data_IF_695085120551
#
_entry.id   IF_695085120551
#
_cell.length_a   1.000
_cell.length_b   1.000
_cell.length_c   1.000
_cell.angle_alpha   90.00
_cell.angle_beta   90.00
_cell.angle_gamma   90.00
#
_symmetry.space_group_name_H-M   'P 1'
#
loop_
_entity.id
_entity.type
_entity.pdbx_description
1 polymer ?
#
# COMPACT_ATOMS: atom_id res chain seq x y z
N UNK A 1 45.37 -18.52 55.74
CA UNK A 1 44.29 -18.12 55.63
C UNK A 1 44.08 -17.57 54.22
N UNK A 2 43.17 -18.34 53.58
CA UNK A 2 42.75 -18.59 52.18
C UNK A 2 41.38 -18.40 51.73
N UNK A 3 40.46 -18.35 52.77
CA UNK A 3 39.00 -18.83 52.52
C UNK A 3 38.08 -17.60 51.89
N UNK A 4 39.07 -16.25 52.13
CA UNK A 4 38.08 -14.99 51.66
C UNK A 4 38.00 -14.62 49.92
N UNK A 5 39.14 -15.31 49.16
CA UNK A 5 39.58 -15.40 47.96
C UNK A 5 38.39 -16.36 47.47
N UNK A 6 38.07 -18.02 47.55
CA UNK A 6 37.47 -18.43 46.70
C UNK A 6 35.93 -18.31 47.38
N UNK A 7 35.60 -17.78 47.84
CA UNK A 7 34.20 -16.72 48.21
C UNK A 7 33.96 -15.42 47.72
N UNK A 8 34.41 -14.67 47.55
CA UNK A 8 34.82 -13.46 46.29
C UNK A 8 34.57 -13.93 44.82
N UNK A 9 35.04 -14.98 44.00
CA UNK A 9 35.19 -15.73 42.85
C UNK A 9 33.99 -16.30 42.44
N UNK A 10 33.83 -16.89 43.66
CA UNK A 10 32.02 -18.02 43.92
C UNK A 10 31.07 -16.99 43.70
N UNK A 11 30.89 -15.20 44.20
CA UNK A 11 30.00 -14.92 43.81
C UNK A 11 30.14 -14.13 42.69
N UNK A 12 31.53 -13.97 42.18
CA UNK A 12 31.48 -12.87 41.11
C UNK A 12 30.80 -13.61 39.87
N UNK A 13 30.84 -15.37 39.46
CA UNK A 13 30.65 -16.02 39.04
C UNK A 13 29.07 -16.03 38.66
N UNK A 14 28.77 -16.36 40.38
CA UNK A 14 27.05 -15.51 40.24
C UNK A 14 26.49 -15.00 40.15
N UNK A 15 27.01 -13.82 39.91
CA UNK A 15 26.27 -12.33 39.32
C UNK A 15 26.34 -12.50 37.73
N UNK A 16 27.32 -12.84 37.34
CA UNK A 16 27.65 -13.13 35.78
C UNK A 16 26.44 -14.07 35.64
N UNK A 17 26.24 -14.75 35.88
CA UNK A 17 25.35 -16.18 35.96
C UNK A 17 23.95 -15.68 35.55
N UNK A 18 23.34 -14.15 36.58
CA UNK A 18 22.65 -13.55 37.23
C UNK A 18 22.08 -12.78 36.07
N UNK A 19 23.48 -12.10 35.21
CA UNK A 19 23.09 -11.09 34.35
C UNK A 19 23.12 -11.46 32.97
N UNK A 20 23.72 -12.87 32.66
CA UNK A 20 23.43 -13.49 31.37
C UNK A 20 21.61 -14.49 31.66
N UNK A 21 21.28 -14.47 32.34
CA UNK A 21 20.11 -15.05 32.40
C UNK A 21 18.98 -13.96 32.10
N UNK A 22 19.21 -12.84 33.11
CA UNK A 22 18.31 -11.53 33.04
C UNK A 22 18.60 -11.36 31.08
N UNK A 23 19.83 -10.97 30.45
CA UNK A 23 19.88 -10.96 29.66
C UNK A 23 19.26 -11.19 28.70
N UNK A 24 19.30 -13.20 28.62
CA UNK A 24 18.29 -14.04 27.72
C UNK A 24 17.20 -13.85 27.83
N UNK A 25 16.71 -13.85 29.05
CA UNK A 25 15.23 -13.53 29.51
C UNK A 25 14.47 -11.98 28.66
N UNK A 26 14.95 -10.46 28.93
CA UNK A 26 14.70 -9.43 28.14
C UNK A 26 14.84 -9.89 26.16
N UNK A 27 15.49 -10.46 26.07
CA UNK A 27 15.87 -10.90 24.70
C UNK A 27 14.67 -11.53 23.85
N UNK A 28 14.29 -12.62 24.69
CA UNK A 28 13.14 -14.01 24.73
C UNK A 28 11.86 -12.85 24.70
N UNK A 29 11.57 -11.80 25.92
CA UNK A 29 10.60 -11.31 25.87
C UNK A 29 10.46 -10.20 24.45
N UNK A 30 11.42 -9.17 24.77
CA UNK A 30 11.79 -8.72 23.26
C UNK A 30 10.90 -9.07 22.15
N UNK A 31 11.64 -10.76 21.57
CA UNK A 31 11.41 -11.67 20.26
C UNK A 31 9.89 -11.84 20.81
N UNK A 32 9.48 -12.15 21.53
CA UNK A 32 8.37 -12.92 21.81
C UNK A 32 7.09 -11.69 21.37
N UNK A 33 7.22 -10.56 22.17
CA UNK A 33 6.04 -9.62 21.76
C UNK A 33 6.65 -8.65 20.62
N UNK A 34 7.33 -8.77 19.77
CA UNK A 34 7.78 -8.36 18.52
C UNK A 34 7.05 -9.37 17.78
N UNK A 35 7.06 -10.77 17.74
CA UNK A 35 6.70 -11.67 17.12
C UNK A 35 4.89 -11.86 16.82
N UNK A 36 4.17 -11.14 18.46
CA UNK A 36 2.87 -11.10 18.61
C UNK A 36 2.62 -9.80 17.77
N UNK A 37 3.14 -8.84 17.91
CA UNK A 37 2.86 -7.59 16.87
C UNK A 37 3.26 -7.85 15.62
N UNK A 38 4.01 -8.60 15.23
CA UNK A 38 3.89 -8.75 13.59
C UNK A 38 2.91 -9.57 13.33
N UNK A 39 2.49 -10.85 13.93
CA UNK A 39 1.86 -11.62 13.74
C UNK A 39 -0.12 -10.96 13.67
N UNK A 40 0.14 -9.79 14.63
CA UNK A 40 -1.49 -8.99 14.86
C UNK A 40 -1.28 -7.63 13.56
N UNK A 41 -0.22 -7.66 13.29
CA UNK A 41 0.04 -6.79 12.19
C UNK A 41 -0.51 -7.45 10.70
N UNK A 42 -0.09 -8.78 10.76
CA UNK A 42 -0.51 -9.52 9.39
C UNK A 42 -1.39 -10.00 9.70
N UNK A 43 -2.00 -9.89 10.65
CA UNK A 43 -3.60 -10.47 11.05
C UNK A 43 -4.67 -9.42 10.68
N UNK A 44 -4.38 -8.32 10.88
CA UNK A 44 -4.69 -6.84 10.72
C UNK A 44 -5.18 -6.77 9.35
N UNK A 45 -3.93 -6.95 8.50
CA UNK A 45 -3.47 -6.40 7.40
C UNK A 45 -3.65 -7.84 6.17
N UNK A 46 -3.84 -8.82 6.80
CA UNK A 46 -4.19 -9.74 5.73
C UNK A 46 -5.44 -9.64 4.85
N UNK A 47 -5.38 -9.77 3.69
CA UNK A 47 -6.76 -9.64 3.20
C UNK A 47 -7.69 -10.83 3.76
N UNK A 48 -8.42 -10.66 4.39
CA UNK A 48 -9.90 -11.34 4.96
C UNK A 48 -10.55 -10.53 4.00
N UNK A 49 -11.21 -11.32 3.64
CA UNK A 49 -12.27 -11.12 2.53
C UNK A 49 -13.56 -10.45 3.26
N UNK A 50 -13.95 -9.17 3.93
CA UNK A 50 -15.03 -9.26 4.51
C UNK A 50 -16.43 -9.66 3.56
N UNK A 51 -17.48 -10.82 4.82
CA UNK A 51 -18.31 -10.81 4.15
C UNK A 51 -19.64 -9.83 4.06
N UNK A 52 -19.81 -9.35 2.95
CA UNK A 52 -20.64 -8.08 2.65
C UNK A 52 -21.98 -8.07 3.34
N UNK A 53 -22.05 -7.81 4.82
CA UNK A 53 -23.46 -7.82 5.26
C UNK A 53 -24.55 -6.93 4.51
N UNK A 54 -25.26 -7.82 3.80
CA UNK A 54 -26.28 -7.68 2.57
C UNK A 54 -27.57 -6.35 2.84
N UNK A 55 -27.27 -5.12 3.24
CA UNK A 55 -28.15 -4.11 3.94
C UNK A 55 -28.20 -2.64 3.23
N UNK A 56 -27.51 -2.71 1.87
CA UNK A 56 -27.80 -1.60 1.36
C UNK A 56 -28.49 -2.05 0.11
N UNK A 57 -29.49 -0.64 0.05
CA UNK A 57 -30.59 -0.63 -1.27
C UNK A 57 -30.07 -1.41 -2.73
N UNK A 58 -30.93 -1.87 -3.24
CA UNK A 58 -30.58 -2.95 -4.65
C UNK A 58 -29.61 -1.37 -5.24
N UNK A 59 -28.50 -1.24 -5.50
CA UNK A 59 -27.73 -0.59 -6.63
C UNK A 59 -27.80 -0.82 -7.48
N UNK A 60 -28.16 -0.10 -9.05
CA UNK A 60 -27.95 -0.55 -10.57
C UNK A 60 -26.97 -1.59 -10.48
N UNK A 61 -27.14 -2.66 -11.12
CA UNK A 61 -26.13 -3.79 -11.47
C UNK A 61 -25.29 -3.61 -12.47
N UNK A 62 -25.34 -2.32 -13.06
CA UNK A 62 -24.91 -1.21 -14.56
C UNK A 62 -23.75 -0.36 -13.77
N UNK A 63 -23.75 -0.47 -12.55
CA UNK A 63 -22.84 0.44 -11.47
C UNK A 63 -21.23 0.51 -11.85
N UNK A 64 -20.37 1.22 -12.04
CA UNK A 64 -19.13 1.00 -12.41
C UNK A 64 -18.71 2.15 -11.59
N UNK A 65 -17.57 1.39 -10.79
CA UNK A 65 -16.72 2.16 -9.89
C UNK A 65 -15.54 2.91 -10.09
N UNK A 66 -15.27 3.81 -10.31
CA UNK A 66 -13.66 5.02 -10.59
C UNK A 66 -12.26 3.90 -10.11
N UNK A 67 -11.31 3.34 -11.36
CA UNK A 67 -9.67 2.95 -10.85
C UNK A 67 -9.66 4.13 -10.71
N UNK A 68 -8.78 4.64 -9.80
CA UNK A 68 -7.45 5.95 -9.84
C UNK A 68 -6.59 5.37 -9.23
N UNK A 69 -5.41 6.01 -9.41
CA UNK A 69 -4.00 6.12 -8.97
C UNK A 69 -3.91 7.24 -7.94
N UNK A 70 -3.73 6.79 -6.34
CA UNK A 70 -3.92 7.98 -5.78
C UNK A 70 -2.60 8.37 -5.07
N UNK A 71 -2.34 9.93 -4.97
CA UNK A 71 -1.10 10.43 -4.31
C UNK A 71 -1.34 10.42 -2.88
N UNK A 72 -0.38 9.73 -2.03
CA UNK A 72 -0.02 9.67 -0.81
C UNK A 72 1.00 10.61 -0.05
N UNK A 73 1.11 12.07 0.50
CA UNK A 73 2.20 12.45 1.24
C UNK A 73 2.35 11.22 2.85
N UNK A 74 3.35 10.51 3.04
CA UNK A 74 3.92 10.35 4.23
C UNK A 74 4.52 11.32 4.78
N UNK A 75 4.40 11.45 6.04
CA UNK A 75 4.62 12.51 7.05
C UNK A 75 6.24 13.19 7.10
N UNK A 76 6.43 14.39 6.61
CA UNK A 76 7.91 14.88 6.37
C UNK A 76 8.89 14.66 5.26
N UNK A 77 8.45 13.58 4.59
CA UNK A 77 9.27 12.69 3.32
C UNK A 77 8.65 13.63 2.00
N UNK A 78 9.68 14.28 1.39
CA UNK A 78 9.23 14.92 0.14
C UNK A 78 8.65 13.69 -0.79
N UNK A 79 8.77 12.25 -0.53
CA UNK A 79 8.55 11.43 -1.59
C UNK A 79 6.92 11.24 -1.67
N UNK A 80 6.56 11.24 -2.87
CA UNK A 80 4.96 11.05 -3.57
C UNK A 80 4.89 9.41 -3.35
N UNK A 81 4.09 8.89 -2.28
CA UNK A 81 3.37 7.76 -2.66
C UNK A 81 2.65 7.67 -3.74
N UNK A 82 2.19 6.57 -4.16
CA UNK A 82 1.72 5.78 -5.11
C UNK A 82 0.63 4.80 -4.63
N UNK A 83 -0.73 4.68 -4.44
CA UNK A 83 -1.22 3.70 -4.72
C UNK A 83 -2.64 3.70 -5.74
N UNK A 84 -3.18 2.38 -5.86
CA UNK A 84 -4.71 2.16 -6.49
C UNK A 84 -5.69 2.14 -5.93
N UNK A 85 -6.53 2.93 -6.23
CA UNK A 85 -7.72 2.99 -5.16
C UNK A 85 -8.57 2.51 -6.04
N UNK A 86 -10.09 1.88 -5.38
CA UNK A 86 -11.56 1.85 -6.24
C UNK A 86 -12.27 2.87 -5.65
N UNK A 87 -12.86 3.78 -6.52
CA UNK A 87 -13.80 4.83 -6.00
C UNK A 87 -15.17 3.95 -6.07
N UNK A 88 -16.13 3.29 -4.48
CA UNK A 88 -16.67 2.57 -4.35
C UNK A 88 -18.07 3.34 -4.18
N UNK A 89 -17.95 4.83 -3.98
CA UNK A 89 -18.76 5.41 -3.45
C UNK A 89 -18.57 7.06 -4.11
N UNK A 90 -18.90 7.91 -4.93
CA UNK A 90 -18.17 9.31 -5.86
C UNK A 90 -18.67 10.48 -4.30
N UNK A 91 -19.66 9.94 -4.00
CA UNK A 91 -20.44 11.41 -3.31
C UNK A 91 -20.11 11.26 -1.88
N UNK A 92 -19.85 10.04 -1.17
CA UNK A 92 -19.10 9.73 0.00
C UNK A 92 -17.66 9.63 -0.10
N UNK A 93 -16.82 9.55 -1.49
CA UNK A 93 -15.68 9.11 -1.65
C UNK A 93 -15.21 8.08 -0.63
N UNK A 94 -15.52 7.10 -0.61
CA UNK A 94 -15.85 5.50 0.63
C UNK A 94 -14.77 5.10 -0.97
N UNK A 95 -13.62 4.63 -0.66
CA UNK A 95 -12.48 3.86 -1.55
C UNK A 95 -11.87 2.80 -1.18
N UNK A 96 -12.28 1.76 -2.26
CA UNK A 96 -11.08 0.63 -1.58
C UNK A 96 -9.78 0.66 -1.69
N UNK A 97 -8.55 1.05 -1.29
CA UNK A 97 -7.44 1.67 -1.37
C UNK A 97 -6.37 -0.04 -1.48
N UNK A 98 -5.41 0.19 -2.22
CA UNK A 98 -4.12 -0.72 -2.22
C UNK A 98 -3.34 -0.45 -2.29
N UNK A 99 -2.43 -0.42 -1.30
CA UNK A 99 -0.53 -0.16 -1.19
C UNK A 99 -0.36 -1.72 -1.10
N UNK A 100 1.63 -1.39 -1.35
CA UNK A 100 2.44 -2.37 -0.97
C UNK A 100 3.18 -1.49 0.28
N UNK A 101 3.66 -2.79 1.00
CA UNK A 101 4.99 -2.28 2.33
C UNK A 101 5.70 -3.04 1.81
N UNK A 102 6.75 -2.70 2.22
CA UNK A 102 8.37 -3.88 2.14
C UNK A 102 8.47 -4.46 3.34
N UNK A 103 8.20 -5.64 3.02
CA UNK A 103 8.64 -6.54 4.31
C UNK A 103 9.87 -6.82 4.82
N UNK A 104 10.18 -5.89 5.66
CA UNK A 104 11.74 -5.74 6.17
C UNK A 104 11.56 -7.39 6.87
N UNK A 105 11.71 -8.41 6.40
CA UNK A 105 12.46 -9.07 7.44
C UNK A 105 13.93 -9.15 8.21
N UNK A 106 13.47 -8.93 9.13
CA UNK A 106 15.30 -8.77 10.46
C UNK A 106 16.52 -8.55 9.32
N UNK A 107 16.44 -7.36 9.19
CA UNK A 107 17.53 -6.26 8.95
C UNK A 107 18.46 -7.07 7.44
N UNK A 108 17.74 -7.84 6.82
CA UNK A 108 18.08 -8.33 5.44
C UNK A 108 16.89 -7.63 4.28
N UNK A 109 16.96 -7.03 3.53
CA UNK A 109 16.17 -6.31 2.58
C UNK A 109 15.55 -8.01 1.91
N UNK A 110 14.70 -8.94 2.24
CA UNK A 110 14.19 -10.06 1.95
C UNK A 110 13.15 -8.72 0.93
N UNK A 111 13.21 -9.58 -0.69
CA UNK A 111 12.57 -8.63 -2.12
C UNK A 111 11.25 -9.30 -1.94
N UNK A 112 10.57 -8.96 -0.75
CA UNK A 112 9.46 -9.06 -0.28
C UNK A 112 8.63 -8.01 -0.19
N UNK A 113 7.27 -8.17 -1.19
CA UNK A 113 6.34 -7.03 -1.10
C UNK A 113 4.95 -7.59 -0.77
N UNK A 114 4.18 -7.10 0.41
CA UNK A 114 2.83 -7.54 0.98
C UNK A 114 1.82 -6.41 -0.11
N UNK A 115 1.04 -7.11 -0.69
CA UNK A 115 0.08 -5.96 -1.24
C UNK A 115 -1.28 -6.20 0.17
N UNK A 116 -1.87 -4.99 0.57
CA UNK A 116 -2.34 -4.81 1.74
C UNK A 116 -3.88 -4.19 0.82
N UNK A 117 -5.22 -4.27 1.22
CA UNK A 117 -6.67 -3.43 1.09
C UNK A 117 -7.23 -3.00 2.25
N UNK A 118 -7.40 -2.02 1.64
CA UNK A 118 -8.43 -1.40 3.37
C UNK A 118 -9.65 0.12 3.00
N UNK A 119 -10.41 0.03 3.50
CA UNK A 119 -11.71 0.66 2.80
C UNK A 119 -11.39 1.95 3.43
N UNK A 120 -11.37 3.07 2.97
CA UNK A 120 -10.78 4.50 3.51
C UNK A 120 -12.20 5.62 2.53
N UNK A 121 -11.92 6.76 3.32
CA UNK A 121 -12.79 7.93 3.13
C UNK A 121 -11.63 8.76 2.66
N UNK A 122 -11.57 9.16 1.63
CA UNK A 122 -10.81 9.99 0.83
C UNK A 122 -11.23 11.21 1.30
N UNK A 123 -11.60 12.12 2.45
CA UNK A 123 -11.98 13.65 2.50
C UNK A 123 -10.49 14.21 2.62
N UNK A 124 -11.08 15.68 3.52
CA UNK A 124 -9.42 16.72 3.52
C UNK A 124 -8.85 16.40 4.73
N UNK A 125 -9.18 15.64 5.62
CA UNK A 125 -7.98 14.62 6.28
C UNK A 125 -7.26 13.73 5.83
N UNK A 126 -7.94 13.24 4.80
CA UNK A 126 -6.78 11.83 4.40
C UNK A 126 -5.59 12.09 4.00
N UNK A 127 -4.69 11.14 3.85
CA UNK A 127 -3.41 11.61 3.50
C UNK A 127 -3.19 11.72 1.80
N UNK A 128 -4.10 11.80 0.95
CA UNK A 128 -4.51 11.42 -0.19
C UNK A 128 -4.68 13.16 -0.69
N UNK A 129 -3.80 13.50 -1.86
CA UNK A 129 -3.63 14.76 -2.21
C UNK A 129 -4.06 14.64 -3.60
N UNK A 130 -5.18 13.57 -3.92
CA UNK A 130 -5.66 13.86 -5.25
C UNK A 130 -5.41 12.54 -5.57
N UNK A 131 -5.80 12.19 -7.16
CA UNK A 131 -5.65 11.24 -8.40
C UNK A 131 -6.07 11.45 -9.44
N UNK A 132 -5.65 10.07 -9.99
CA UNK A 132 -5.99 10.29 -11.38
C UNK A 132 -6.67 9.26 -12.16
N UNK A 133 -7.78 9.70 -12.53
CA UNK A 133 -8.33 7.75 -13.04
C UNK A 133 -8.08 7.22 -14.14
N UNK A 134 -7.84 6.12 -14.01
CA UNK A 134 -6.92 5.32 -14.86
C UNK A 134 -8.35 4.53 -15.65
N UNK A 135 -9.48 3.94 -15.03
CA UNK A 135 -10.17 3.17 -15.89
C UNK A 135 -11.62 3.08 -14.63
N UNK A 136 -12.10 2.09 -15.47
CA UNK A 136 -13.29 1.45 -14.67
C UNK A 136 -13.56 0.21 -14.16
N UNK A 137 -14.34 -0.30 -13.32
CA UNK A 137 -14.65 -1.73 -12.84
C UNK A 137 -15.82 -2.21 -12.64
N UNK A 138 -16.54 -2.99 -12.99
CA UNK A 138 -18.11 -3.39 -12.56
C UNK A 138 -18.13 -3.61 -11.32
N UNK A 139 -18.88 -3.77 -10.89
CA UNK A 139 -19.61 -4.28 -9.38
C UNK A 139 -19.09 -5.64 -9.05
N UNK A 140 -19.73 -6.16 -10.35
CA UNK A 140 -19.61 -7.35 -10.34
C UNK A 140 -17.91 -7.86 -10.40
N UNK A 141 -17.17 -7.27 -10.78
CA UNK A 141 -15.80 -7.67 -11.32
C UNK A 141 -14.71 -6.99 -10.13
N UNK A 142 -15.32 -6.30 -9.14
CA UNK A 142 -14.58 -5.61 -7.78
C UNK A 142 -13.52 -6.71 -7.33
N UNK A 143 -14.43 -7.93 -7.21
CA UNK A 143 -13.91 -8.93 -6.25
C UNK A 143 -12.80 -10.12 -7.06
N UNK A 144 -12.72 -9.38 -8.52
CA UNK A 144 -11.93 -10.49 -9.30
C UNK A 144 -10.62 -9.45 -9.11
N UNK A 145 -11.10 -7.97 -9.33
CA UNK A 145 -9.95 -6.78 -9.41
C UNK A 145 -9.16 -7.25 -7.92
N UNK A 146 -9.72 -7.36 -6.66
CA UNK A 146 -8.89 -7.46 -5.93
C UNK A 146 -8.05 -8.84 -5.56
N UNK A 147 -8.55 -9.60 -5.78
CA UNK A 147 -8.02 -11.16 -6.47
C UNK A 147 -7.11 -10.85 -6.83
N UNK A 148 -6.55 -10.43 -8.28
CA UNK A 148 -5.82 -9.75 -9.31
C UNK A 148 -4.50 -8.63 -8.22
N UNK A 149 -4.87 -8.00 -7.23
CA UNK A 149 -3.94 -6.93 -6.77
C UNK A 149 -3.39 -7.34 -5.91
N UNK A 150 -4.07 -8.57 -4.82
CA UNK A 150 -4.20 -8.74 -3.62
C UNK A 150 -3.53 -10.08 -3.61
N UNK A 151 -3.59 -11.34 -4.78
CA UNK A 151 -3.43 -12.68 -4.75
C UNK A 151 -2.23 -12.96 -5.17
N UNK A 152 -1.98 -14.11 -5.06
CA UNK A 152 -0.48 -15.05 -5.28
C UNK A 152 0.13 -14.13 -6.71
N UNK A 153 -0.88 -14.05 -7.70
CA UNK A 153 -0.24 -13.40 -8.77
C UNK A 153 0.58 -12.12 -8.98
N UNK A 154 0.05 -11.14 -7.51
CA UNK A 154 0.82 -9.77 -7.66
C UNK A 154 2.25 -9.65 -7.66
N UNK A 155 2.79 -8.41 -8.81
CA UNK A 155 4.06 -8.22 -9.16
C UNK A 155 4.76 -8.42 -7.95
N UNK A 156 6.34 -9.12 -8.35
CA UNK A 156 7.05 -9.06 -7.04
C UNK A 156 8.20 -8.25 -7.64
N UNK A 157 8.94 -7.91 -6.58
CA UNK A 157 10.17 -6.72 -6.92
C UNK A 157 11.69 -7.55 -7.84
N UNK A 158 11.75 -6.69 -8.77
CA UNK A 158 12.56 -7.23 -9.90
C UNK A 158 13.98 -6.87 -9.28
N UNK A 159 14.23 -6.13 -8.37
CA UNK A 159 15.08 -5.03 -7.96
C UNK A 159 15.49 -4.80 -6.82
N UNK A 160 16.10 -4.28 -6.14
CA UNK A 160 16.40 -3.66 -4.63
C UNK A 160 15.88 -2.30 -5.00
N UNK A 161 16.34 -1.67 -6.39
CA UNK A 161 15.73 0.06 -6.58
C UNK A 161 14.49 0.17 -6.88
N UNK A 162 13.00 -1.37 -6.59
CA UNK A 162 11.96 -1.49 -7.11
C UNK A 162 11.14 -0.35 -5.59
N UNK A 163 10.43 0.75 -6.34
CA UNK A 163 9.70 1.46 -5.31
C UNK A 163 7.83 1.29 -5.58
N UNK A 164 7.03 2.11 -4.96
CA UNK A 164 5.38 2.25 -5.28
C UNK A 164 5.09 2.56 -6.28
N UNK A 165 5.80 3.40 -7.35
CA UNK A 165 5.85 4.00 -8.11
C UNK A 165 5.75 2.84 -9.40
N UNK A 166 7.19 2.03 -9.30
CA UNK A 166 7.30 0.85 -10.32
C UNK A 166 6.10 -0.50 -10.13
N UNK A 167 5.75 -0.44 -8.63
CA UNK A 167 4.58 -1.57 -8.35
C UNK A 167 3.04 -1.26 -9.12
N UNK A 168 2.67 0.12 -8.48
CA UNK A 168 1.74 0.81 -9.24
C UNK A 168 2.05 0.12 -10.67
N UNK A 169 2.74 0.88 -11.33
CA UNK A 169 3.10 0.42 -12.96
C UNK A 169 2.60 -1.01 -13.06
N UNK A 170 3.46 -2.13 -12.40
CA UNK A 170 3.35 -3.50 -12.81
C UNK A 170 2.22 -3.92 -12.27
N UNK A 171 0.98 -3.49 -11.22
CA UNK A 171 -0.44 -3.70 -11.31
C UNK A 171 -1.53 -3.24 -12.57
N UNK A 172 -0.85 -2.07 -13.07
CA UNK A 172 -1.68 -1.69 -14.13
C UNK A 172 -1.41 -2.49 -15.37
N UNK A 173 -0.36 -3.03 -15.76
CA UNK A 173 -0.40 -3.80 -16.51
C UNK A 173 -0.99 -5.07 -16.28
N UNK A 174 -0.84 -5.35 -15.11
CA UNK A 174 -1.25 -6.80 -14.56
C UNK A 174 -3.04 -6.81 -14.64
N UNK A 175 -3.87 -5.68 -14.50
CA UNK A 175 -5.01 -5.43 -14.94
C UNK A 175 -5.13 -5.35 -16.48
N UNK A 176 -4.44 -4.37 -17.23
CA UNK A 176 -4.64 -4.76 -18.35
C UNK A 176 -4.34 -6.04 -19.60
N UNK A 177 -3.47 -6.67 -18.61
CA UNK A 177 -3.52 -8.01 -18.99
C UNK A 177 -4.77 -9.33 -18.55
N UNK A 178 -5.17 -8.48 -17.71
CA UNK A 178 -6.39 -9.54 -17.18
C UNK A 178 -7.68 -8.94 -18.07
N UNK A 179 -7.74 -8.11 -18.77
CA UNK A 179 -8.65 -7.47 -19.66
C UNK A 179 -9.81 -6.42 -19.11
N UNK A 180 -8.86 -5.77 -17.89
CA UNK A 180 -9.51 -4.69 -17.18
C UNK A 180 -9.41 -3.56 -18.22
N UNK A 181 -10.64 -2.42 -18.87
CA UNK A 181 -10.41 -1.54 -19.77
C UNK A 181 -9.81 -0.23 -18.88
N UNK A 182 -8.43 -0.10 -18.61
CA UNK A 182 -7.94 0.67 -18.50
C UNK A 182 -7.58 2.09 -19.93
N UNK A 183 -7.46 3.16 -19.36
CA UNK A 183 -7.05 4.15 -20.15
C UNK A 183 -5.66 4.18 -20.97
N UNK A 184 -4.80 3.33 -19.33
CA UNK A 184 -3.66 3.25 -20.26
C UNK A 184 -3.05 2.33 -21.07
N UNK A 185 -4.01 1.59 -21.78
CA UNK A 185 -3.69 0.19 -23.07
C UNK A 185 -3.39 1.00 -24.24
N UNK A 186 -4.26 2.46 -24.33
CA UNK A 186 -3.43 3.02 -25.45
C UNK A 186 -2.36 3.62 -25.92
N UNK A 187 -1.39 3.66 -25.15
CA UNK A 187 0.15 4.19 -24.84
C UNK A 187 0.81 3.07 -25.27
N UNK A 188 0.69 1.77 -26.06
CA UNK A 188 1.48 1.03 -26.66
C UNK A 188 1.73 -0.17 -25.66
N UNK A 189 3.21 -0.98 -25.99
CA UNK A 189 4.17 -1.98 -25.32
C UNK A 189 5.22 -1.61 -24.57
N UNK A 190 5.64 -0.13 -24.94
CA UNK A 190 7.19 0.29 -24.58
C UNK A 190 6.65 1.75 -23.69
N UNK A 191 5.80 1.94 -23.39
CA UNK A 191 4.98 3.28 -22.81
C UNK A 191 5.48 3.72 -21.20
N UNK A 192 6.38 2.62 -20.40
CA UNK A 192 6.54 2.79 -19.18
C UNK A 192 6.80 3.72 -18.46
N UNK A 193 7.95 5.27 -19.38
CA UNK A 193 7.91 6.42 -19.38
C UNK A 193 6.98 7.62 -19.59
N UNK A 194 6.01 7.22 -20.56
CA UNK A 194 5.08 8.31 -20.74
C UNK A 194 4.14 8.00 -19.98
N UNK A 195 3.99 6.77 -19.04
CA UNK A 195 2.86 6.65 -17.91
C UNK A 195 3.31 7.46 -16.93
N UNK A 196 4.62 6.96 -17.01
CA UNK A 196 4.68 7.68 -15.55
C UNK A 196 4.87 9.45 -15.43
N UNK A 197 5.07 9.87 -16.54
CA UNK A 197 5.35 11.33 -16.81
C UNK A 197 3.66 11.46 -16.73
N UNK A 198 2.54 11.31 -17.40
CA UNK A 198 1.27 11.14 -17.17
C UNK A 198 0.92 11.22 -16.26
N UNK A 199 0.90 10.17 -15.46
CA UNK A 199 0.67 9.90 -13.85
C UNK A 199 1.40 11.20 -12.99
N UNK A 200 2.36 11.02 -13.26
CA UNK A 200 2.51 12.43 -12.44
C UNK A 200 2.59 14.00 -12.90
N UNK A 201 2.47 14.54 -13.66
CA UNK A 201 1.31 15.71 -14.30
C UNK A 201 0.26 15.78 -13.87
N UNK A 202 -0.77 14.25 -13.97
CA UNK A 202 -2.05 15.13 -13.63
C UNK A 202 -1.86 14.94 -12.77
N UNK A 203 -1.19 13.89 -11.53
CA UNK A 203 -1.55 13.61 -10.22
C UNK A 203 -0.97 14.88 -9.57
N UNK A 204 -0.09 15.85 -9.84
CA UNK A 204 0.38 17.23 -9.63
C UNK A 204 -0.97 18.47 -9.90
N UNK A 205 -1.80 17.81 -11.22
CA UNK A 205 -3.08 18.80 -11.29
C UNK A 205 -4.33 18.33 -10.42
N UNK A 206 -4.36 17.47 -10.34
CA UNK A 206 -5.19 16.99 -9.31
C UNK A 206 -4.76 17.38 -7.45
N UNK A 207 -4.03 17.28 -7.21
CA UNK A 207 -3.10 18.33 -5.89
C UNK A 207 -3.58 19.68 -5.51
N UNK A 208 -3.41 20.16 -6.56
CA UNK A 208 -3.62 21.58 -6.88
C UNK A 208 -5.39 22.41 -6.67
N UNK A 209 -5.65 20.92 -7.73
CA UNK A 209 -7.27 21.43 -7.35
C UNK A 209 -8.08 20.76 -6.05
N UNK A 210 -7.25 19.96 -5.32
CA UNK A 210 -7.53 19.38 -4.75
C UNK A 210 -7.35 20.58 -3.41
N UNK A 211 -6.23 20.95 -3.21
CA UNK A 211 -5.99 22.68 -2.48
C UNK A 211 -7.06 23.66 -2.74
N UNK A 212 -6.88 24.09 -4.16
CA UNK A 212 -7.95 25.16 -4.27
C UNK A 212 -9.44 25.06 -4.11
N UNK A 213 -10.05 23.83 -4.42
CA UNK A 213 -11.11 23.27 -3.30
C UNK A 213 -11.66 23.67 -2.16
N UNK A 214 -10.61 23.46 -1.32
CA UNK A 214 -10.47 22.88 -0.07
C UNK A 214 -11.40 21.83 0.67
N UNK A 215 -11.83 20.51 -0.14
CA UNK A 215 -13.20 20.01 0.54
C UNK A 215 -12.46 18.54 0.43
N UNK A 216 -12.24 17.83 -0.36
CA UNK A 216 -10.89 16.90 -0.79
C UNK A 216 -10.69 16.14 -1.63
N UNK A 217 -9.68 15.36 -1.92
CA UNK A 217 -9.31 14.31 -3.32
C UNK A 217 -10.26 14.53 -4.70
N UNK A 218 -9.52 15.41 -5.33
CA UNK A 218 -10.20 15.32 -7.23
C UNK A 218 -9.03 14.09 -7.43
N UNK A 219 -10.19 13.53 -8.58
CA UNK A 219 -9.68 12.65 -9.43
C UNK A 219 -10.47 13.39 -11.02
N UNK A 220 -8.74 13.42 -11.51
CA UNK A 220 -8.49 13.58 -12.59
C UNK A 220 -8.72 12.89 -14.20
N UNK A 221 -8.82 12.61 -14.76
CA UNK A 221 -8.95 11.97 -16.21
C UNK A 221 -7.93 11.61 -16.51
N UNK A 222 -6.76 10.80 -16.65
CA UNK A 222 -5.65 10.08 -17.29
C UNK A 222 -5.51 10.75 -18.88
N UNK A 223 -5.07 12.10 -19.25
CA UNK A 223 -4.54 12.50 -20.42
C UNK A 223 -4.00 11.66 -21.09
N UNK A 224 -4.72 11.55 -22.13
CA UNK A 224 -4.54 10.49 -23.64
C UNK A 224 -3.69 11.01 -24.83
N UNK A 225 -3.61 12.25 -24.80
CA UNK A 225 -2.64 12.92 -25.90
C UNK A 225 -1.97 14.67 -25.50
N UNK A 226 -1.40 14.97 -26.18
CA UNK A 226 -0.87 16.66 -25.77
C UNK A 226 -1.84 16.66 -26.94
N UNK A 227 -2.72 17.83 -26.16
CA UNK A 227 -3.55 18.90 -27.50
C UNK A 227 -2.46 19.13 -28.38
N UNK A 228 -2.08 18.66 -29.23
CA UNK A 228 -1.89 19.21 -30.70
C UNK A 228 -1.97 20.91 -30.86
N UNK A 229 -1.21 21.75 -30.45
CA UNK A 229 -1.12 23.05 -30.13
C UNK A 229 -3.06 23.60 -31.12
N UNK A 230 -3.44 24.45 -30.32
CA UNK A 230 -4.58 25.27 -30.85
C UNK A 230 -3.85 27.10 -30.70
#
# INVERSE_FOLDING_TARGET
MNANSSNLQALQDRLRELLDATRLHTMRESNQGKRQALQDLHRQYQCAIPQEDQRAAPSNPNSEFSIVVVSRSLDASLSTHWAIAVVTNERSRHCRVFHVSDTHVMGLRALGWTAFVQDETLDRTSRYRGGVRIGFVRRDDLRRLEQTICGPGVPRPTSEMWDCEDWTLAVIRLLEAQGFALATAVLGADYGGVLINRLISDSLRAQRLTEERGSGPVFVQLSLLPEAGR
#
